data_IF_719762989666
#
_entry.id   IF_719762989666
#
_cell.length_a   1.000
_cell.length_b   1.000
_cell.length_c   1.000
_cell.angle_alpha   90.00
_cell.angle_beta   90.00
_cell.angle_gamma   90.00
#
_symmetry.space_group_name_H-M   'P 1'
#
loop_
_entity.id
_entity.type
_entity.pdbx_description
1 polymer ?
#
# COMPACT_ATOMS: atom_id res chain seq x y z
N UNK A 1 -11.45 41.94 28.71
CA UNK A 1 -11.50 40.94 29.14
C UNK A 1 -12.04 39.81 27.78
N UNK A 2 -12.57 39.89 26.94
CA UNK A 2 -13.64 39.30 25.93
C UNK A 2 -12.38 38.73 25.81
N UNK A 3 -10.87 39.23 25.22
CA UNK A 3 -9.61 38.72 24.24
C UNK A 3 -9.31 37.69 25.23
N UNK A 4 -9.09 38.03 26.55
CA UNK A 4 -8.82 36.83 27.13
C UNK A 4 -8.99 35.46 27.00
N UNK A 5 -10.59 35.50 26.66
CA UNK A 5 -11.54 34.40 26.63
C UNK A 5 -11.50 34.04 25.15
N UNK A 6 -11.48 34.85 24.26
CA UNK A 6 -11.01 34.69 23.03
C UNK A 6 -10.04 33.68 22.72
N UNK A 7 -8.60 34.23 23.38
CA UNK A 7 -7.53 33.27 23.27
C UNK A 7 -7.46 32.14 23.69
N UNK A 8 -8.22 31.94 25.38
CA UNK A 8 -8.10 30.62 25.92
C UNK A 8 -9.19 29.79 24.91
N UNK A 9 -9.89 30.55 24.04
CA UNK A 9 -10.87 29.51 23.53
C UNK A 9 -9.91 28.67 22.34
N UNK A 10 -9.06 29.78 21.94
CA UNK A 10 -8.30 29.58 20.17
C UNK A 10 -7.62 28.35 21.18
N UNK A 11 -7.32 28.69 22.02
CA UNK A 11 -5.66 27.64 22.33
C UNK A 11 -6.22 25.97 22.87
N UNK A 12 -7.93 26.19 23.14
CA UNK A 12 -8.33 24.74 23.42
C UNK A 12 -8.63 24.36 21.84
N UNK A 13 -9.10 25.03 20.98
CA UNK A 13 -9.61 24.88 19.73
C UNK A 13 -7.96 24.22 19.01
N UNK A 14 -7.35 24.65 19.19
CA UNK A 14 -5.41 24.11 18.70
C UNK A 14 -5.50 22.88 18.98
N UNK A 15 -5.57 23.11 20.04
CA UNK A 15 -5.23 21.76 21.29
C UNK A 15 -6.14 20.25 20.56
N UNK A 16 -7.44 20.98 20.57
CA UNK A 16 -8.09 19.77 19.95
C UNK A 16 -7.84 19.58 18.55
N UNK A 17 -7.41 20.26 17.93
CA UNK A 17 -7.25 20.20 16.27
C UNK A 17 -6.17 18.95 16.05
N UNK A 18 -4.61 19.92 17.17
CA UNK A 18 -3.82 18.73 16.96
C UNK A 18 -3.79 17.02 17.26
N UNK A 19 -4.75 17.54 18.24
CA UNK A 19 -4.93 16.02 18.51
C UNK A 19 -5.44 15.13 17.22
N UNK A 20 -6.84 15.88 16.54
CA UNK A 20 -7.63 14.94 15.72
C UNK A 20 -6.19 15.17 14.42
N UNK A 21 -5.65 16.18 14.35
CA UNK A 21 -4.55 15.62 13.77
C UNK A 21 -3.54 14.75 13.55
N UNK A 22 -2.83 13.96 15.02
CA UNK A 22 -2.55 12.99 15.10
C UNK A 22 -3.25 11.52 14.98
N UNK A 23 -4.55 12.21 15.19
CA UNK A 23 -5.27 10.51 15.18
C UNK A 23 -6.22 10.31 13.93
N UNK A 24 -5.97 11.25 12.74
CA UNK A 24 -6.42 11.29 11.44
C UNK A 24 -5.10 10.32 10.94
N UNK A 25 -3.69 10.90 11.53
CA UNK A 25 -2.43 10.38 10.86
C UNK A 25 -2.34 8.67 11.17
N UNK A 26 -3.13 8.69 12.43
CA UNK A 26 -2.33 7.04 12.61
C UNK A 26 -3.49 6.40 11.98
N UNK A 27 -4.57 6.90 11.75
CA UNK A 27 -5.49 5.74 10.92
C UNK A 27 -4.88 5.92 9.55
N UNK A 28 -4.71 6.99 8.88
CA UNK A 28 -3.98 6.81 7.51
C UNK A 28 -2.85 5.86 7.44
N UNK A 29 -2.02 6.27 8.70
CA UNK A 29 -0.97 4.81 8.72
C UNK A 29 -1.37 3.33 8.58
N UNK A 30 -2.37 3.27 9.08
CA UNK A 30 -2.90 1.89 9.57
C UNK A 30 -3.50 1.70 8.23
N UNK A 31 -4.13 2.99 7.48
CA UNK A 31 -4.76 2.41 6.20
C UNK A 31 -3.69 1.66 5.08
N UNK A 32 -2.46 2.57 5.09
CA UNK A 32 -1.70 2.03 4.14
C UNK A 32 -0.91 1.03 4.33
N UNK A 33 -0.50 0.32 5.77
CA UNK A 33 -0.05 -0.98 6.08
C UNK A 33 -1.20 -1.81 5.39
N UNK A 34 -2.61 -2.04 6.07
CA UNK A 34 -3.46 -2.67 5.36
C UNK A 34 -3.45 -2.51 4.00
N UNK A 35 -3.24 -1.66 3.28
CA UNK A 35 -3.05 -1.76 1.47
C UNK A 35 -2.12 -2.00 0.93
N UNK A 36 -0.64 -2.02 1.80
CA UNK A 36 0.13 -2.78 1.18
C UNK A 36 0.37 -4.22 1.63
N UNK A 37 -0.45 -4.73 2.83
CA UNK A 37 -0.60 -5.82 3.33
C UNK A 37 -1.38 -6.66 2.41
N UNK A 38 -2.43 -6.27 1.62
CA UNK A 38 -3.21 -6.40 0.54
C UNK A 38 -2.52 -6.87 -0.38
N UNK A 39 -1.41 -5.62 -1.19
CA UNK A 39 -1.29 -5.91 -2.67
C UNK A 39 -0.22 -6.82 -2.23
N UNK A 40 0.77 -6.75 -1.37
CA UNK A 40 1.39 -8.04 -1.13
C UNK A 40 1.05 -9.69 -1.51
N UNK A 41 -0.51 -9.97 -0.68
CA UNK A 41 -1.29 -10.95 -0.63
C UNK A 41 -1.37 -11.37 -1.88
N UNK A 42 -2.14 -10.25 -3.19
CA UNK A 42 -2.59 -10.07 -4.39
C UNK A 42 -0.92 -10.65 -5.43
N UNK A 43 0.03 -10.24 -5.10
CA UNK A 43 1.20 -10.50 -5.64
C UNK A 43 1.62 -11.82 -5.29
N UNK A 44 1.69 -12.00 -4.37
CA UNK A 44 1.65 -13.65 -3.72
C UNK A 44 0.99 -14.75 -4.63
N UNK A 45 -0.02 -14.67 -4.41
CA UNK A 45 -1.55 -15.47 -5.24
C UNK A 45 -1.06 -15.30 -6.39
N UNK A 46 -0.05 -13.96 -7.20
CA UNK A 46 -0.39 -14.09 -8.56
C UNK A 46 1.26 -14.72 -9.05
N UNK A 47 2.18 -14.86 -7.93
CA UNK A 47 3.39 -15.57 -8.01
C UNK A 47 3.14 -17.12 -8.36
N UNK A 48 1.96 -17.54 -7.12
CA UNK A 48 1.59 -18.56 -6.94
C UNK A 48 0.93 -19.26 -8.45
N UNK A 49 0.22 -18.82 -8.79
CA UNK A 49 -0.71 -18.93 -9.97
C UNK A 49 0.35 -19.11 -11.06
N UNK A 50 1.22 -18.53 -11.17
CA UNK A 50 2.33 -18.08 -12.34
C UNK A 50 2.70 -19.35 -12.58
N UNK A 51 3.37 -19.90 -11.30
CA UNK A 51 4.00 -21.09 -10.79
C UNK A 51 3.39 -22.00 -11.15
N UNK A 52 2.13 -22.42 -10.25
CA UNK A 52 1.33 -23.55 -10.84
C UNK A 52 1.35 -23.95 -12.20
N UNK A 53 0.93 -22.56 -12.90
CA UNK A 53 1.08 -22.71 -14.55
C UNK A 53 2.23 -23.24 -14.97
N UNK A 54 3.37 -22.81 -14.80
CA UNK A 54 5.02 -23.13 -15.21
C UNK A 54 4.96 -24.81 -14.99
N UNK A 55 4.74 -25.24 -13.85
CA UNK A 55 4.65 -26.81 -12.94
C UNK A 55 3.91 -27.38 -14.03
N UNK A 56 2.46 -27.08 -14.64
CA UNK A 56 1.70 -28.08 -15.46
C UNK A 56 1.90 -27.61 -17.05
N UNK A 57 3.04 -26.56 -16.79
CA UNK A 57 3.33 -26.44 -18.17
C UNK A 57 3.79 -27.23 -19.25
N UNK A 58 4.09 -28.06 -20.34
CA UNK A 58 4.68 -28.98 -21.03
C UNK A 58 6.28 -28.63 -21.40
N UNK A 59 6.14 -27.01 -21.57
CA UNK A 59 7.53 -26.82 -21.47
C UNK A 59 8.69 -26.70 -20.71
N UNK A 60 9.61 -26.67 -21.22
CA UNK A 60 10.55 -26.64 -20.54
C UNK A 60 10.93 -25.41 -19.73
N UNK A 61 11.26 -25.11 -18.07
CA UNK A 61 11.71 -23.50 -18.08
C UNK A 61 12.74 -22.99 -18.54
N UNK A 62 13.54 -23.52 -19.23
CA UNK A 62 14.70 -22.36 -20.49
C UNK A 62 13.76 -22.14 -21.66
N UNK A 63 12.35 -22.78 -22.35
CA UNK A 63 11.33 -22.52 -23.33
C UNK A 63 10.60 -21.11 -22.86
N UNK A 64 9.96 -21.61 -21.91
CA UNK A 64 9.38 -20.68 -20.95
C UNK A 64 9.88 -19.39 -20.56
N UNK A 65 11.17 -19.36 -20.37
CA UNK A 65 12.15 -18.02 -20.12
C UNK A 65 12.43 -17.44 -21.49
N UNK A 66 12.87 -18.12 -22.05
CA UNK A 66 13.48 -17.33 -23.49
C UNK A 66 11.80 -16.83 -24.28
N UNK A 67 10.33 -17.43 -24.18
CA UNK A 67 9.63 -16.71 -24.83
C UNK A 67 9.34 -15.69 -23.96
N UNK A 68 9.14 -15.39 -22.80
CA UNK A 68 9.20 -14.54 -22.05
C UNK A 68 10.48 -13.39 -22.41
N UNK A 69 11.54 -13.85 -22.35
CA UNK A 69 13.30 -12.38 -22.72
C UNK A 69 12.66 -12.23 -23.90
N UNK A 70 12.02 -12.96 -24.70
CA UNK A 70 11.82 -12.34 -26.65
C UNK A 70 10.65 -11.48 -26.41
N UNK A 71 9.84 -11.05 -26.00
CA UNK A 71 9.05 -10.03 -25.72
C UNK A 71 9.67 -9.35 -25.34
N UNK A 72 10.47 -9.02 -24.45
CA UNK A 72 11.74 -7.88 -24.20
C UNK A 72 12.40 -7.59 -24.65
N UNK A 73 12.93 -8.46 -25.60
CA UNK A 73 13.76 -8.21 -26.82
C UNK A 73 13.24 -7.34 -27.78
N UNK A 74 11.90 -7.64 -27.94
CA UNK A 74 11.12 -6.67 -29.22
C UNK A 74 10.86 -5.05 -29.58
N UNK A 75 11.14 -4.50 -27.97
CA UNK A 75 10.97 -3.74 -27.81
C UNK A 75 12.69 -2.85 -28.13
#
# INVERSE_FOLDING_TARGET
MARTIGLDTLEQKIEKAQIDVIKTKQKYDTAVAALKDLMDKRDAIKRNELMSAIMKSDKSYDQILRFIQADQAEE
#
